data_IF_123177113887
#
_entry.id   IF_123177113887
#
_cell.length_a   1.000
_cell.length_b   1.000
_cell.length_c   1.000
_cell.angle_alpha   90.00
_cell.angle_beta   90.00
_cell.angle_gamma   90.00
#
_symmetry.space_group_name_H-M   'P 1'
#
loop_
_entity.id
_entity.type
_entity.pdbx_description
1 polymer ?
#
# COMPACT_ATOMS: atom_id res chain seq x y z
N UNK A 1 -3.88 -27.73 4.60
CA UNK A 1 -3.81 -27.93 4.25
C UNK A 1 -3.70 -26.60 3.92
N UNK A 2 -3.02 -26.50 4.41
CA UNK A 2 -2.14 -25.35 3.86
C UNK A 2 -3.05 -24.88 2.96
N UNK A 3 -3.90 -25.14 2.72
CA UNK A 3 -4.40 -24.73 1.69
C UNK A 3 -4.76 -23.69 1.55
N UNK A 4 -4.47 -22.84 2.50
CA UNK A 4 -5.26 -21.41 2.40
C UNK A 4 -4.29 -20.74 2.08
N UNK A 5 -3.14 -20.82 1.24
CA UNK A 5 -2.23 -19.54 0.93
C UNK A 5 -3.08 -18.23 0.28
N UNK A 6 -3.05 -17.21 0.96
CA UNK A 6 -3.91 -15.94 0.39
C UNK A 6 -3.13 -15.47 -0.84
N UNK A 7 -3.23 -15.52 -1.64
CA UNK A 7 -2.70 -15.07 -2.70
C UNK A 7 -1.95 -13.37 -2.80
N UNK A 8 -0.66 -13.59 -2.95
CA UNK A 8 -0.29 -12.30 -2.72
C UNK A 8 -0.16 -11.45 -4.14
N UNK A 9 -0.85 -10.57 -4.30
CA UNK A 9 -0.38 -9.61 -5.70
C UNK A 9 0.81 -9.52 -5.45
N UNK A 10 1.27 -9.19 -7.01
CA UNK A 10 2.81 -8.70 -7.24
C UNK A 10 2.41 -6.84 -7.35
N UNK A 11 3.87 -6.69 -6.95
CA UNK A 11 4.05 -5.25 -6.97
C UNK A 11 4.22 -4.71 -8.25
N UNK A 12 3.25 -4.25 -8.88
CA UNK A 12 3.60 -3.26 -10.18
C UNK A 12 4.72 -2.44 -10.36
N UNK A 13 4.80 -3.13 -11.22
CA UNK A 13 6.53 -2.26 -11.99
C UNK A 13 5.64 -0.80 -12.40
N UNK A 14 7.26 0.21 -12.53
CA UNK A 14 8.64 -0.07 -12.14
C UNK A 14 9.00 -0.22 -10.44
N UNK A 15 7.38 -0.31 -9.37
CA UNK A 15 7.54 0.54 -8.08
C UNK A 15 7.74 -0.86 -7.74
N UNK A 16 8.57 -0.96 -6.16
CA UNK A 16 8.64 -2.00 -5.19
C UNK A 16 8.27 -1.42 -3.94
N UNK A 17 8.88 -2.46 -3.14
CA UNK A 17 8.20 -2.63 -1.54
C UNK A 17 8.56 -0.79 -1.13
N UNK A 18 9.96 -0.33 -1.49
CA UNK A 18 10.28 0.45 -0.84
C UNK A 18 9.45 1.97 -1.51
N UNK A 19 8.81 1.82 -2.20
CA UNK A 19 7.89 2.92 -3.18
C UNK A 19 6.57 3.47 -1.75
N UNK A 20 6.23 2.25 -0.82
CA UNK A 20 5.20 2.50 -0.90
C UNK A 20 5.01 4.12 0.38
N UNK A 21 4.19 4.42 0.34
CA UNK A 21 4.22 5.53 1.33
C UNK A 21 2.58 5.95 1.82
N UNK A 22 2.62 6.74 2.66
CA UNK A 22 1.29 6.97 2.81
C UNK A 22 1.28 8.45 3.35
N UNK A 23 0.32 9.32 2.47
CA UNK A 23 -0.42 10.35 2.83
C UNK A 23 -1.14 10.81 3.61
N UNK A 24 -1.06 11.96 4.06
CA UNK A 24 -2.26 12.60 4.95
C UNK A 24 -2.98 13.41 4.22
N UNK A 25 -4.30 13.44 4.38
CA UNK A 25 -5.23 14.60 3.75
C UNK A 25 -5.28 15.68 5.37
N UNK A 26 -4.43 16.91 4.59
CA UNK A 26 -5.09 18.07 5.89
C UNK A 26 -6.00 18.17 6.17
N UNK A 27 -7.43 18.22 5.00
CA UNK A 27 -8.67 18.74 5.09
C UNK A 27 -9.51 18.10 5.82
N UNK A 28 -9.16 16.62 5.24
CA UNK A 28 -10.24 15.52 5.87
C UNK A 28 -9.54 14.49 7.38
N UNK A 29 -8.56 14.69 7.16
CA UNK A 29 -7.51 13.79 7.94
C UNK A 29 -7.81 12.18 7.43
N UNK A 30 -8.24 12.56 6.44
CA UNK A 30 -7.67 10.59 6.18
C UNK A 30 -6.25 10.53 5.55
N UNK A 31 -6.16 8.85 5.29
CA UNK A 31 -4.62 8.71 4.98
C UNK A 31 -5.25 7.95 3.80
N UNK A 32 -4.04 8.13 3.15
CA UNK A 32 -3.69 7.08 1.42
C UNK A 32 -3.10 6.10 1.67
N UNK A 33 -2.31 4.97 1.02
CA UNK A 33 -1.46 4.57 1.00
C UNK A 33 -1.64 3.78 -0.37
N UNK A 34 -0.08 3.97 -0.98
CA UNK A 34 0.12 3.37 -2.30
C UNK A 34 1.31 3.85 -2.55
N UNK A 35 1.77 3.24 -3.76
CA UNK A 35 3.03 3.74 -4.50
C UNK A 35 3.50 4.84 -5.02
N UNK A 36 4.87 5.39 -4.41
CA UNK A 36 4.98 6.70 -5.18
C UNK A 36 5.58 6.73 -6.24
N UNK A 37 4.82 7.01 -6.95
CA UNK A 37 5.63 7.44 -8.55
C UNK A 37 6.49 9.18 -8.90
N UNK A 38 7.76 8.51 -9.13
CA UNK A 38 8.75 10.06 -9.11
C UNK A 38 8.46 10.46 -10.33
N UNK A 39 7.85 10.14 -11.06
CA UNK A 39 7.45 10.55 -12.22
C UNK A 39 6.20 11.58 -12.41
N UNK A 40 5.55 11.45 -11.65
CA UNK A 40 4.42 12.48 -11.58
C UNK A 40 4.13 13.08 -10.29
N UNK A 41 4.96 12.70 -9.30
CA UNK A 41 4.91 12.77 -7.68
C UNK A 41 3.92 12.74 -7.44
N UNK A 42 3.12 11.53 -7.46
CA UNK A 42 1.71 11.40 -6.65
C UNK A 42 1.97 9.86 -6.26
N UNK A 43 0.87 9.16 -5.62
CA UNK A 43 0.28 7.96 -5.02
C UNK A 43 -0.18 7.03 -6.14
N UNK A 44 0.24 6.23 -6.92
CA UNK A 44 -0.69 5.15 -7.42
C UNK A 44 -0.84 4.27 -6.84
N UNK A 45 -1.87 3.40 -7.29
CA UNK A 45 -2.54 2.28 -7.05
C UNK A 45 -3.07 2.45 -5.48
N UNK A 46 -3.31 3.61 -5.30
CA UNK A 46 -3.48 4.09 -3.67
C UNK A 46 -4.94 3.69 -3.33
N UNK A 47 -5.27 3.30 -1.98
CA UNK A 47 -6.43 2.69 -1.37
C UNK A 47 -6.67 3.84 0.17
N UNK A 48 -7.77 4.00 0.25
CA UNK A 48 -7.95 5.24 1.54
C UNK A 48 -7.67 3.86 2.78
N UNK A 49 -6.69 4.36 3.65
CA UNK A 49 -7.16 3.74 4.95
C UNK A 49 -7.25 4.48 6.44
N UNK A 50 -8.14 4.01 6.94
CA UNK A 50 -8.58 4.77 7.83
C UNK A 50 -8.09 4.32 9.47
N UNK A 51 -6.96 3.53 9.41
CA UNK A 51 -6.85 2.72 10.69
C UNK A 51 -5.44 1.91 10.37
N UNK A 52 -4.38 1.59 11.14
CA UNK A 52 -3.40 0.50 10.65
C UNK A 52 -3.64 -0.98 10.22
N UNK A 53 -5.02 -0.92 10.99
CA UNK A 53 -5.42 -2.16 10.04
C UNK A 53 -5.52 -2.27 8.72
N UNK A 54 -5.63 -1.17 8.33
CA UNK A 54 -5.89 -1.13 6.66
C UNK A 54 -4.44 -1.09 5.75
N UNK A 55 -3.62 0.12 7.16
CA UNK A 55 -2.29 0.06 6.33
C UNK A 55 -1.52 -1.66 6.46
N UNK A 56 -1.61 -1.99 6.97
CA UNK A 56 -1.40 -3.52 7.39
C UNK A 56 -1.60 -4.66 6.37
N UNK A 57 -3.34 -4.12 6.13
CA UNK A 57 -3.91 -4.94 4.79
C UNK A 57 -3.01 -4.29 3.45
N UNK A 58 -3.17 -3.51 3.49
CA UNK A 58 -2.10 -2.82 2.15
C UNK A 58 -0.84 -3.88 1.84
N UNK A 59 -0.08 -3.83 2.70
CA UNK A 59 1.39 -4.94 2.78
C UNK A 59 0.84 -5.83 2.77
N UNK A 60 -0.29 -6.70 3.42
CA UNK A 60 -0.13 -8.15 2.99
C UNK A 60 -0.86 -8.11 1.51
N UNK A 61 -1.52 -7.27 1.35
CA UNK A 61 -1.71 -7.47 -0.20
C UNK A 61 -0.83 -7.90 -0.97
N UNK A 62 0.12 -7.32 -1.07
CA UNK A 62 1.33 -7.06 -1.59
C UNK A 62 2.34 -8.06 -0.82
N UNK A 63 2.28 -8.85 0.03
CA UNK A 63 3.03 -9.94 0.63
C UNK A 63 4.25 -9.19 1.22
N UNK A 64 4.20 -8.03 1.26
CA UNK A 64 5.28 -7.39 2.16
C UNK A 64 5.04 -7.30 3.94
N UNK A 65 6.33 -7.46 4.46
CA UNK A 65 6.26 -7.41 5.97
C UNK A 65 6.43 -6.05 6.18
N UNK A 66 5.66 -5.25 6.80
CA UNK A 66 5.82 -4.29 7.70
C UNK A 66 6.81 -4.74 8.91
N UNK A 67 7.76 -3.49 8.97
CA UNK A 67 8.98 -3.82 10.07
C UNK A 67 8.27 -2.72 10.88
#
# INVERSE_FOLDING_TARGET
MGLFKKKVLPIPEPYSAADIRIESSICTGEKTIGFYDKGSKKLVYSELVRSEADINEFYRKYGVEKQ
#
